data_IF_784161315051
#
_entry.id   IF_784161315051
#
_cell.length_a   1.000
_cell.length_b   1.000
_cell.length_c   1.000
_cell.angle_alpha   90.00
_cell.angle_beta   90.00
_cell.angle_gamma   90.00
#
_symmetry.space_group_name_H-M   'P 1'
#
loop_
_entity.id
_entity.type
_entity.pdbx_description
1 polymer ?
#
# COMPACT_ATOMS: atom_id res chain seq x y z
N UNK A 1 1.39 1.84 -3.52
CA UNK A 1 2.50 2.45 -3.62
C UNK A 1 2.77 2.28 -5.57
N UNK A 2 3.21 3.46 -6.35
CA UNK A 2 3.35 3.02 -7.60
C UNK A 2 4.85 2.20 -7.74
N UNK A 3 5.89 2.84 -7.50
CA UNK A 3 7.24 2.68 -7.18
C UNK A 3 7.40 2.33 -9.40
N UNK A 4 8.11 1.50 -9.41
CA UNK A 4 8.23 1.11 -10.62
C UNK A 4 7.54 0.69 -11.68
N UNK A 5 5.90 0.50 -11.03
CA UNK A 5 4.57 -0.08 -11.86
C UNK A 5 4.43 -1.78 -11.72
N UNK A 6 5.39 -2.44 -11.32
CA UNK A 6 4.78 -3.57 -11.46
C UNK A 6 3.79 -4.38 -11.05
N UNK A 7 3.47 -3.71 -10.22
CA UNK A 7 1.90 -4.05 -9.53
C UNK A 7 1.09 -3.34 -10.69
N UNK A 8 1.40 -2.34 -11.08
CA UNK A 8 0.33 -2.15 -12.02
C UNK A 8 0.52 -2.48 -13.58
N UNK A 9 1.83 -3.20 -14.21
CA UNK A 9 1.47 -4.34 -14.59
C UNK A 9 0.36 -5.62 -14.83
N UNK A 10 0.82 -5.55 -13.74
CA UNK A 10 0.07 -6.91 -13.22
C UNK A 10 -1.31 -6.76 -13.54
N UNK A 11 -1.92 -5.64 -12.64
CA UNK A 11 -3.12 -5.07 -12.59
C UNK A 11 -4.08 -4.61 -14.24
N UNK A 12 -3.00 -4.19 -15.49
CA UNK A 12 -3.68 -3.79 -16.13
C UNK A 12 -3.42 -5.68 -16.76
N UNK A 13 -2.66 -6.42 -16.98
CA UNK A 13 -2.69 -7.88 -17.33
C UNK A 13 -3.97 -8.35 -17.01
N UNK A 14 -4.17 -7.97 -15.82
CA UNK A 14 -5.90 -8.76 -15.13
C UNK A 14 -7.08 -8.17 -16.01
N UNK A 15 -6.81 -7.31 -16.59
CA UNK A 15 -7.97 -6.46 -17.71
C UNK A 15 -9.25 -5.79 -16.69
N UNK A 16 -8.52 -4.87 -15.30
CA UNK A 16 -8.95 -4.28 -14.85
C UNK A 16 -9.58 -2.72 -15.47
N UNK A 17 -10.94 -2.40 -15.09
CA UNK A 17 -11.53 -0.93 -15.50
C UNK A 17 -10.39 0.02 -15.36
N UNK A 18 -9.75 0.50 -14.32
CA UNK A 18 -8.93 1.44 -13.73
C UNK A 18 -8.12 1.49 -12.55
N UNK A 19 -7.08 2.01 -12.73
CA UNK A 19 -5.88 1.66 -11.96
C UNK A 19 -5.14 3.03 -11.11
N UNK A 20 -5.45 3.16 -9.81
CA UNK A 20 -4.77 4.70 -8.95
C UNK A 20 -3.46 3.86 -8.71
N UNK A 21 -2.57 5.18 -8.74
CA UNK A 21 -1.46 4.94 -8.10
C UNK A 21 -0.54 5.96 -7.68
N UNK A 22 0.06 5.97 -6.53
CA UNK A 22 0.51 7.33 -5.56
C UNK A 22 2.35 6.69 -5.46
N UNK A 23 3.04 7.67 -5.70
CA UNK A 23 4.31 7.78 -5.90
C UNK A 23 5.04 9.36 -4.87
N UNK A 24 5.40 9.31 -4.34
CA UNK A 24 6.35 10.36 -3.94
C UNK A 24 7.23 11.18 -4.01
N UNK A 25 8.11 10.26 -4.96
CA UNK A 25 9.51 10.40 -5.31
C UNK A 25 8.99 10.68 -6.72
N UNK A 26 9.62 11.88 -6.99
CA UNK A 26 9.55 12.93 -8.13
C UNK A 26 10.10 11.79 -9.59
N UNK A 27 11.19 11.86 -9.58
CA UNK A 27 12.07 10.92 -10.09
C UNK A 27 11.35 9.27 -10.40
N UNK A 28 11.30 8.85 -9.72
CA UNK A 28 10.29 7.72 -9.69
C UNK A 28 8.92 7.83 -10.42
N UNK A 29 7.97 8.69 -9.94
CA UNK A 29 7.12 9.26 -10.32
C UNK A 29 6.83 9.22 -11.89
N UNK A 30 7.95 9.98 -12.64
CA UNK A 30 7.70 10.57 -14.12
C UNK A 30 8.05 9.87 -14.55
N UNK A 31 9.11 8.78 -14.71
CA UNK A 31 9.64 7.41 -15.25
C UNK A 31 8.96 6.24 -15.73
N UNK A 32 8.05 6.10 -14.19
CA UNK A 32 7.13 5.40 -14.70
C UNK A 32 5.89 5.41 -15.17
N UNK A 33 5.39 6.92 -14.88
CA UNK A 33 3.90 7.70 -15.53
C UNK A 33 4.31 7.72 -17.33
N UNK A 34 5.65 7.67 -17.38
CA UNK A 34 5.88 7.93 -19.00
C UNK A 34 6.18 6.45 -19.31
N UNK A 35 5.92 4.70 -19.11
CA UNK A 35 5.34 4.05 -19.80
C UNK A 35 3.76 3.36 -19.70
N UNK A 36 3.09 4.21 -18.66
CA UNK A 36 1.93 3.90 -18.40
C UNK A 36 1.05 4.99 -19.04
N UNK A 37 1.34 5.61 -20.34
CA UNK A 37 0.32 6.91 -21.17
C UNK A 37 -1.05 5.94 -21.74
N UNK A 38 -1.92 5.62 -20.52
CA UNK A 38 -2.93 5.08 -21.24
C UNK A 38 -4.23 5.70 -20.27
N UNK A 39 -5.74 5.69 -20.79
CA UNK A 39 -6.68 6.01 -20.31
C UNK A 39 -7.20 5.12 -18.79
N UNK A 40 -6.82 3.75 -18.52
CA UNK A 40 -6.83 3.32 -17.29
C UNK A 40 -6.28 3.37 -16.25
N UNK A 41 -5.20 4.21 -16.69
CA UNK A 41 -4.37 4.54 -15.26
C UNK A 41 -4.34 5.88 -14.83
N UNK A 42 -4.38 6.23 -13.47
CA UNK A 42 -4.70 7.81 -13.16
C UNK A 42 -3.19 7.75 -12.06
N UNK A 43 -2.11 8.75 -12.05
CA UNK A 43 -1.19 8.33 -10.93
C UNK A 43 -0.84 10.01 -10.81
N UNK A 44 -0.66 9.85 -9.30
CA UNK A 44 -0.38 10.98 -8.32
C UNK A 44 1.19 11.33 -8.05
N UNK A 45 1.59 12.20 -7.88
CA UNK A 45 3.07 12.47 -7.43
C UNK A 45 2.81 13.04 -6.06
N UNK A 46 1.96 12.56 -5.23
CA UNK A 46 1.70 12.68 -3.44
C UNK A 46 1.86 11.28 -3.16
N UNK A 47 2.23 11.42 -1.75
CA UNK A 47 1.75 10.18 -0.89
C UNK A 47 0.90 9.68 -0.72
N UNK A 48 0.79 8.35 -0.09
CA UNK A 48 -0.47 6.98 -0.21
C UNK A 48 -1.39 7.45 0.76
N UNK A 49 -0.85 8.60 1.38
CA UNK A 49 -1.89 8.66 2.88
C UNK A 49 -2.99 9.96 2.91
N UNK A 50 -2.67 9.87 1.31
CA UNK A 50 -3.36 11.61 0.70
C UNK A 50 -4.41 10.91 -0.63
N UNK A 51 -4.80 9.32 -0.40
CA UNK A 51 -5.44 9.14 -1.40
C UNK A 51 -6.94 9.37 -1.74
N UNK A 52 -7.31 9.65 -0.49
CA UNK A 52 -9.18 10.14 -0.61
C UNK A 52 -8.96 11.00 -0.91
N UNK A 53 -8.42 11.76 -1.11
CA UNK A 53 -8.53 13.44 -1.89
C UNK A 53 -8.61 13.16 -3.55
N UNK A 54 -8.08 12.24 -3.80
CA UNK A 54 -8.21 11.91 -5.36
C UNK A 54 -8.84 10.74 -5.80
N UNK A 55 -9.35 9.89 -5.05
CA UNK A 55 -10.10 8.99 -4.80
C UNK A 55 -11.24 8.82 -4.85
N UNK A 56 -12.35 8.87 -5.54
CA UNK A 56 -13.78 8.95 -5.25
C UNK A 56 -14.60 8.39 -5.42
N UNK A 57 -14.08 6.86 -5.78
CA UNK A 57 -14.90 5.62 -5.94
C UNK A 57 -14.50 4.38 -4.62
N UNK A 58 -15.26 3.85 -4.26
CA UNK A 58 -14.56 2.61 -3.96
C UNK A 58 -14.16 1.98 -5.16
N UNK A 59 -12.80 0.99 -4.30
CA UNK A 59 -12.43 0.06 -5.02
C UNK A 59 -11.98 -1.60 -5.00
N UNK A 60 -11.78 -2.08 -5.53
CA UNK A 60 -11.82 -3.97 -5.54
C UNK A 60 -10.93 -4.57 -4.75
N UNK A 61 -9.42 -3.98 -5.25
CA UNK A 61 -8.20 -4.46 -5.10
C UNK A 61 -7.24 -2.84 -4.55
N UNK A 62 -6.34 -3.15 -3.64
CA UNK A 62 -5.09 -2.08 -2.91
C UNK A 62 -4.16 -2.92 -2.82
N UNK A 63 -2.78 -2.28 -3.28
CA UNK A 63 -1.45 -3.40 -2.89
C UNK A 63 -1.04 -1.62 -2.47
N UNK A 64 0.01 -2.10 -1.03
CA UNK A 64 0.73 -1.63 -0.35
C UNK A 64 2.27 -2.14 -0.59
N UNK A 65 3.32 -1.60 -0.87
CA UNK A 65 5.09 -1.76 -0.14
C UNK A 65 5.13 -1.40 0.83
N UNK A 66 5.25 -1.44 1.95
CA UNK A 66 5.98 -1.04 2.97
C UNK A 66 7.44 -1.51 3.44
N UNK A 67 8.12 -0.73 3.90
CA UNK A 67 9.50 -0.49 4.37
C UNK A 67 10.86 -0.36 3.41
N UNK A 68 10.59 0.17 2.10
CA UNK A 68 11.84 0.23 1.67
C UNK A 68 11.81 2.37 2.00
N UNK A 69 12.50 2.72 2.93
CA UNK A 69 13.05 4.26 2.97
C UNK A 69 15.05 4.03 3.40
N UNK A 70 15.35 4.80 2.56
CA UNK A 70 16.98 4.45 3.01
C UNK A 70 17.26 6.34 3.49
N UNK A 71 16.55 6.70 5.03
CA UNK A 71 17.00 7.65 5.72
C UNK A 71 16.77 7.86 7.25
N UNK A 72 17.28 7.83 8.15
CA UNK A 72 17.41 9.26 9.24
C UNK A 72 16.11 8.31 10.53
N UNK A 73 16.29 8.83 12.00
CA UNK A 73 15.61 8.51 12.88
C UNK A 73 14.22 9.27 12.93
N UNK A 74 14.30 10.68 13.37
CA UNK A 74 13.28 11.41 12.90
C UNK A 74 12.01 10.98 11.96
N UNK A 75 12.12 10.73 10.84
CA UNK A 75 11.56 10.18 9.47
C UNK A 75 10.83 9.27 10.28
N UNK A 76 11.00 8.32 10.74
CA UNK A 76 10.69 6.82 11.08
C UNK A 76 9.86 7.33 12.20
N UNK A 77 9.28 7.81 12.39
CA UNK A 77 7.89 8.17 13.75
C UNK A 77 7.14 8.83 12.52
N UNK A 78 7.35 9.63 11.95
CA UNK A 78 6.95 10.10 10.70
C UNK A 78 5.93 9.52 9.62
N UNK A 79 7.24 8.08 9.18
CA UNK A 79 6.95 7.09 8.58
C UNK A 79 5.95 6.65 8.72
N UNK A 80 5.62 5.63 9.91
CA UNK A 80 4.38 5.13 10.76
C UNK A 80 3.44 5.71 10.52
N UNK A 81 3.01 6.73 10.91
CA UNK A 81 2.15 7.79 11.13
C UNK A 81 1.40 7.42 9.61
N UNK A 82 2.29 8.05 8.55
CA UNK A 82 1.33 8.18 7.39
C UNK A 82 1.01 6.70 6.87
N UNK A 83 2.27 5.66 7.30
CA UNK A 83 1.58 4.52 6.44
C UNK A 83 0.14 4.07 7.50
N UNK A 84 0.40 4.37 8.94
CA UNK A 84 -1.30 4.06 9.64
C UNK A 84 -2.11 4.64 8.48
N UNK A 85 -2.28 6.13 8.17
CA UNK A 85 -3.13 6.98 7.70
C UNK A 85 -3.46 6.18 6.79
N UNK A 86 -2.26 5.87 5.49
CA UNK A 86 -2.94 5.27 3.93
C UNK A 86 -3.69 4.37 4.43
N UNK A 87 -3.12 3.19 5.37
CA UNK A 87 -3.94 1.80 4.99
C UNK A 87 -5.54 1.96 5.74
N UNK A 88 -5.49 3.21 6.92
CA UNK A 88 -7.14 3.52 7.31
C UNK A 88 -7.82 4.30 6.41
N UNK A 89 -7.39 5.23 5.46
CA UNK A 89 -7.88 5.39 4.17
C UNK A 89 -8.43 4.61 3.13
N UNK A 90 -7.24 3.42 2.70
CA UNK A 90 -7.42 2.42 1.97
C UNK A 90 -8.63 1.64 2.48
N UNK A 91 -9.01 1.31 3.88
CA UNK A 91 -9.88 0.36 4.32
C UNK A 91 -11.12 1.05 4.26
N UNK A 92 -11.33 2.72 4.11
CA UNK A 92 -12.86 3.27 3.80
C UNK A 92 -12.76 3.35 2.40
N UNK A 93 -12.03 3.11 1.45
CA UNK A 93 -12.46 3.42 0.00
C UNK A 93 -12.57 1.93 -0.37
N UNK A 94 -12.06 0.20 0.04
CA UNK A 94 -12.08 -0.65 0.14
C UNK A 94 -13.50 -1.11 -0.22
N UNK A 95 -14.01 -1.75 -1.08
CA UNK A 95 -15.79 -1.90 -1.02
C UNK A 95 -15.76 -3.40 -0.08
N UNK A 96 -16.98 -3.74 0.14
CA UNK A 96 -17.38 -4.79 1.16
C UNK A 96 -17.13 -5.55 0.26
N UNK A 97 -15.96 -7.03 0.58
CA UNK A 97 -15.85 -8.05 -0.18
C UNK A 97 -14.19 -7.79 -0.91
N UNK A 98 -14.41 -6.41 -0.97
CA UNK A 98 -12.68 -5.91 -1.36
C UNK A 98 -11.36 -6.45 -0.90
N UNK A 99 -10.13 -6.75 -1.64
CA UNK A 99 -9.01 -7.23 -0.88
C UNK A 99 -8.27 -6.28 -0.71
N UNK A 100 -7.14 -6.42 0.44
CA UNK A 100 -6.17 -5.44 0.22
C UNK A 100 -4.15 -6.06 0.68
N UNK A 101 -3.83 -6.17 -0.40
CA UNK A 101 -2.37 -6.86 0.45
C UNK A 101 -1.34 -5.97 0.46
N UNK A 102 -0.82 -5.73 2.03
CA UNK A 102 0.06 -5.51 2.61
C UNK A 102 1.43 -6.19 2.64
N UNK A 103 2.57 -5.24 1.51
CA UNK A 103 3.93 -6.58 1.53
C UNK A 103 4.58 -5.86 2.74
N UNK A 104 5.71 -6.69 3.77
CA UNK A 104 6.02 -6.09 5.11
C UNK A 104 7.45 -6.34 4.69
N UNK A 105 8.03 -5.12 4.85
CA UNK A 105 9.59 -5.33 4.74
C UNK A 105 10.29 -5.34 6.28
N UNK A 106 10.40 -5.80 7.38
CA UNK A 106 10.98 -5.81 8.78
C UNK A 106 11.79 -5.68 8.98
N UNK A 107 12.91 -4.62 8.06
CA UNK A 107 14.26 -4.34 8.55
C UNK A 107 14.34 -2.92 9.29
N UNK A 108 15.18 -3.25 9.66
CA UNK A 108 15.52 -1.89 11.43
C UNK A 108 14.46 -1.27 11.50
N UNK A 109 14.43 0.07 10.30
CA UNK A 109 13.46 0.98 10.40
C UNK A 109 11.69 0.37 10.45
N UNK A 110 11.29 -0.81 9.42
CA UNK A 110 10.92 -1.11 8.77
C UNK A 110 9.76 -1.92 10.15
N UNK A 111 10.52 -2.26 11.07
CA UNK A 111 10.00 -3.03 12.07
C UNK A 111 8.82 -2.10 13.37
N UNK A 112 9.52 -1.07 13.06
CA UNK A 112 8.25 -0.26 13.96
C UNK A 112 7.05 -0.06 12.91
N UNK A 113 7.09 0.55 11.59
CA UNK A 113 5.86 0.48 11.17
C UNK A 113 5.25 -0.34 10.93
N UNK A 114 5.89 -1.75 10.68
CA UNK A 114 5.17 -2.88 10.55
C UNK A 114 3.80 -3.38 11.91
N UNK A 115 4.80 -2.64 12.70
CA UNK A 115 4.04 -2.89 13.86
C UNK A 115 3.11 -2.31 14.52
N UNK A 116 2.98 -1.36 13.96
CA UNK A 116 2.52 0.36 14.21
C UNK A 116 1.12 -0.42 13.13
N UNK A 117 0.83 -0.41 12.07
CA UNK A 117 0.08 -0.98 10.80
C UNK A 117 -0.54 -2.52 11.28
N UNK A 118 0.34 -3.35 12.32
CA UNK A 118 -0.68 -4.52 12.98
C UNK A 118 -1.07 -4.27 13.87
N UNK A 119 -0.91 -3.21 14.76
CA UNK A 119 -1.58 -2.64 16.11
C UNK A 119 -2.84 -2.04 15.60
N UNK A 120 -3.10 -1.14 14.62
CA UNK A 120 -4.08 -0.34 14.25
C UNK A 120 -4.66 -1.59 13.52
N UNK A 121 -4.38 -2.21 12.57
CA UNK A 121 -5.50 -3.61 12.16
C UNK A 121 -6.33 -4.25 12.91
N UNK A 122 -5.45 -4.76 14.20
CA UNK A 122 -6.23 -5.53 15.17
C UNK A 122 -6.96 -4.92 15.98
N UNK A 123 -6.99 -3.34 16.00
CA UNK A 123 -7.96 -2.77 16.72
C UNK A 123 -9.66 -2.47 15.71
N UNK A 124 -9.58 -2.87 14.04
CA UNK A 124 -10.24 -2.60 13.74
C UNK A 124 -11.36 -3.80 13.54
N UNK A 125 -12.92 -3.53 13.42
CA UNK A 125 -13.43 -4.49 13.14
C UNK A 125 -14.05 -4.57 11.46
N UNK A 126 -15.02 -5.70 11.16
CA UNK A 126 -15.25 -5.67 9.93
C UNK A 126 -14.38 -5.90 8.97
N UNK A 127 -13.26 -6.44 9.20
CA UNK A 127 -12.08 -7.30 8.20
C UNK A 127 -11.73 -8.69 8.75
N UNK A 128 -11.28 -8.85 7.88
CA UNK A 128 -10.27 -10.36 8.02
C UNK A 128 -8.53 -9.78 7.80
N UNK A 129 -8.18 -10.50 8.28
CA UNK A 129 -6.76 -10.18 8.36
C UNK A 129 -5.84 -11.59 8.02
N UNK A 130 -5.01 -11.71 7.10
CA UNK A 130 -4.31 -12.77 7.36
C UNK A 130 -2.97 -12.78 6.89
N UNK A 131 -2.01 -13.38 7.89
CA UNK A 131 -0.66 -13.57 7.50
C UNK A 131 -0.08 -14.16 7.59
N UNK A 132 0.88 -13.99 6.05
CA UNK A 132 1.86 -15.07 5.35
C UNK A 132 2.94 -14.76 5.39
N UNK A 133 3.74 -15.98 6.16
CA UNK A 133 5.60 -15.83 6.58
C UNK A 133 6.11 -16.86 6.76
N UNK A 134 7.24 -17.21 5.88
CA UNK A 134 8.48 -17.88 5.94
C UNK A 134 8.67 -17.94 7.48
N UNK A 135 8.54 -19.29 7.75
CA UNK A 135 8.30 -20.30 8.91
C UNK A 135 9.99 -20.44 9.24
N UNK A 136 10.69 -20.76 8.65
CA UNK A 136 12.10 -20.53 9.12
C UNK A 136 13.08 -19.59 8.64
N UNK A 137 12.81 -18.46 8.09
CA UNK A 137 13.76 -17.35 8.23
C UNK A 137 13.19 -16.17 8.88
N UNK A 138 14.25 -15.44 9.83
CA UNK A 138 13.68 -14.72 10.57
C UNK A 138 13.80 -13.26 10.31
N UNK A 139 13.28 -12.19 10.18
CA UNK A 139 12.98 -11.22 9.57
C UNK A 139 12.95 -10.75 7.97
N UNK A 140 12.32 -12.02 7.36
CA UNK A 140 12.01 -11.75 6.13
C UNK A 140 10.50 -11.03 5.87
N UNK A 141 10.35 -10.46 4.65
CA UNK A 141 8.74 -10.25 4.30
C UNK A 141 8.01 -10.83 4.14
N UNK A 142 7.10 -10.42 4.82
CA UNK A 142 5.68 -11.21 4.94
C UNK A 142 4.38 -10.02 4.75
N UNK A 143 3.38 -11.22 4.06
CA UNK A 143 2.51 -10.34 3.99
C UNK A 143 1.02 -10.63 4.58
N UNK A 144 0.31 -9.04 4.69
CA UNK A 144 -0.78 -9.13 5.35
C UNK A 144 -1.86 -9.17 4.56
N UNK A 145 -2.83 -9.99 4.44
CA UNK A 145 -3.84 -9.96 3.11
C UNK A 145 -5.19 -9.93 4.68
N UNK A 146 -5.81 -8.48 3.74
CA UNK A 146 -6.84 -8.32 4.41
C UNK A 146 -8.07 -8.29 3.40
N UNK A 147 -9.54 -8.73 3.98
CA UNK A 147 -10.82 -8.82 3.21
C UNK A 147 -11.76 -7.77 4.00
N UNK A 148 -12.31 -7.23 3.30
CA UNK A 148 -13.26 -5.67 3.81
C UNK A 148 -14.74 -7.02 3.75
N UNK A 149 -15.22 -7.33 5.44
CA UNK A 149 -16.26 -7.74 5.77
C UNK A 149 -17.72 -7.09 5.61
N UNK A 150 -17.77 -6.01 6.04
CA UNK A 150 -19.04 -5.20 6.74
C UNK A 150 -17.96 -3.15 6.33
#
# INVERSE_FOLDING_TARGET
>A
TLGQGKDTDFFLSMHVHKVYGFEIQKDVFENTRNRFLNARTCFYNVGHEYMEEYVHEVVDAIIFNFGYFPSGSHEITTQSLSSVMAVKQALHLLKVKGRMALVMYPHESGVKEAKCIEDFLKSQTGIQVQKVQNLLVDYCPYLLLIEKRR
#
